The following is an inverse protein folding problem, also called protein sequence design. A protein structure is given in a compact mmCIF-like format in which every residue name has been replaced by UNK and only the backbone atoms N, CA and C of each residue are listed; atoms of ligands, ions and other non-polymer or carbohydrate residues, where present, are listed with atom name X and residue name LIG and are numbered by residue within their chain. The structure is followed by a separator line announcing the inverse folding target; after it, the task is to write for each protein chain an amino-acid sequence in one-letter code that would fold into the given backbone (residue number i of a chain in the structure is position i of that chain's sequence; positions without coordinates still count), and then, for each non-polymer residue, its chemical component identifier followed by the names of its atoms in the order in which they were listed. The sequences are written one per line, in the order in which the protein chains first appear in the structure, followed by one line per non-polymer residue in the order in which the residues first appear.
data_IF_019339677470
#
_entry.id   IF_019339677470
#
_cell.length_a   1.000
_cell.length_b   1.000
_cell.length_c   1.000
_cell.angle_alpha   90.00
_cell.angle_beta   90.00
_cell.angle_gamma   90.00
#
_symmetry.space_group_name_H-M   'P 1'
#
loop_
_entity.id
_entity.type
_entity.pdbx_description
1 polymer ?
#
# COMPACT_ATOMS: atom_id res chain seq x y z
N UNK A 1 -2.21 -6.61 2.55
CA UNK A 1 -0.73 -6.37 3.25
C UNK A 1 -0.63 -7.39 4.87
N UNK A 2 -1.87 -7.78 5.29
CA UNK A 2 -1.15 -8.64 6.77
C UNK A 2 -1.27 -10.22 5.99
N UNK A 3 -2.15 -10.89 5.19
CA UNK A 3 -1.51 -11.62 4.36
C UNK A 3 -0.65 -11.95 3.48
N UNK A 4 0.25 -10.74 3.27
CA UNK A 4 1.38 -11.17 2.63
C UNK A 4 2.66 -11.19 3.04
N UNK A 5 2.32 -10.16 4.60
CA UNK A 5 3.26 -10.37 5.42
C UNK A 5 3.94 -11.98 6.18
N UNK A 6 2.46 -12.28 6.89
CA UNK A 6 2.25 -13.85 7.00
C UNK A 6 3.20 -14.79 5.77
N UNK A 7 2.56 -14.48 4.68
CA UNK A 7 3.29 -15.49 3.06
C UNK A 7 5.03 -15.08 3.43
N UNK A 8 5.24 -13.83 3.19
CA UNK A 8 6.63 -13.81 3.71
C UNK A 8 7.55 -14.17 5.20
N UNK A 9 6.72 -13.75 6.12
CA UNK A 9 7.17 -14.53 7.51
C UNK A 9 7.78 -15.65 7.52
N UNK A 10 6.84 -16.29 7.08
CA UNK A 10 6.40 -18.04 6.69
C UNK A 10 7.73 -18.40 5.85
N UNK A 11 7.82 -17.80 4.64
CA UNK A 11 8.91 -17.99 3.96
C UNK A 11 10.69 -17.40 4.41
N UNK A 12 10.45 -16.71 5.31
CA UNK A 12 11.61 -15.97 5.72
C UNK A 12 12.44 -17.00 7.12
N UNK A 13 11.30 -17.93 7.94
CA UNK A 13 11.61 -18.51 9.02
C UNK A 13 11.72 -20.05 8.98
N UNK A 14 11.48 -20.61 7.60
CA UNK A 14 11.62 -21.91 6.82
C UNK A 14 13.05 -21.67 6.64
N UNK A 15 14.52 -22.10 6.57
CA UNK A 15 15.70 -22.10 6.39
C UNK A 15 15.69 -22.84 4.43
N UNK A 16 14.39 -24.06 4.67
CA UNK A 16 14.17 -24.56 3.30
C UNK A 16 13.29 -23.85 1.96
N UNK A 17 12.86 -23.04 2.78
CA UNK A 17 11.87 -22.02 1.92
C UNK A 17 13.38 -21.04 1.08
N UNK A 18 13.63 -20.17 1.89
CA UNK A 18 15.33 -19.42 1.59
C UNK A 18 16.14 -19.94 0.93
N UNK A 19 16.84 -18.79 -0.16
CA UNK A 19 17.67 -18.80 -0.74
C UNK A 19 18.87 -19.65 -0.09
N UNK A 20 19.62 -21.02 -0.85
CA UNK A 20 20.69 -21.01 -0.49
C UNK A 20 22.06 -20.10 0.19
N UNK A 21 22.15 -19.69 1.50
CA UNK A 21 23.67 -18.84 1.68
C UNK A 21 24.76 -18.91 0.38
N UNK A 22 25.05 -18.06 -0.42
CA UNK A 22 25.90 -17.73 -1.12
C UNK A 22 27.44 -18.07 -0.36
N UNK A 23 27.88 -19.03 -0.51
CA UNK A 23 29.11 -19.29 -0.50
C UNK A 23 30.54 -18.82 -1.15
N UNK A 24 31.10 -18.29 -0.76
CA UNK A 24 32.77 -17.93 -2.07
C UNK A 24 32.83 -18.99 -2.58
N UNK A 25 33.11 -20.33 -2.32
CA UNK A 25 33.62 -21.56 -3.44
C UNK A 25 32.20 -22.06 -4.69
N UNK A 26 30.98 -21.78 -4.09
CA UNK A 26 29.65 -22.07 -4.53
C UNK A 26 29.05 -20.48 -5.67
N UNK A 27 28.70 -21.23 -6.72
CA UNK A 27 27.84 -19.90 -7.42
C UNK A 27 26.63 -20.04 -6.76
N UNK A 28 25.71 -18.45 -6.71
CA UNK A 28 24.49 -18.54 -6.33
C UNK A 28 23.48 -19.25 -7.03
N UNK A 29 22.55 -20.22 -6.13
CA UNK A 29 21.26 -20.58 -7.01
C UNK A 29 20.34 -19.61 -6.90
N UNK A 30 19.89 -19.37 -8.15
CA UNK A 30 18.65 -18.55 -7.92
C UNK A 30 17.67 -19.51 -7.35
N UNK A 31 16.55 -18.26 -6.71
CA UNK A 31 15.54 -19.23 -6.50
C UNK A 31 14.30 -19.54 -7.64
N UNK A 32 14.49 -20.65 -8.09
CA UNK A 32 13.35 -20.69 -9.19
C UNK A 32 12.69 -21.61 -8.38
N UNK A 33 10.72 -21.96 -9.54
CA UNK A 33 9.67 -22.29 -9.46
C UNK A 33 8.74 -22.06 -8.25
N UNK A 34 8.24 -22.81 -7.57
CA UNK A 34 7.42 -22.38 -6.18
C UNK A 34 8.21 -21.52 -5.70
N UNK A 35 8.95 -21.46 -5.48
CA UNK A 35 9.79 -20.47 -4.50
C UNK A 35 9.67 -19.36 -4.53
N UNK A 36 10.23 -18.70 -5.58
CA UNK A 36 10.01 -17.68 -6.40
C UNK A 36 8.62 -16.95 -6.19
N UNK A 37 8.00 -18.10 -7.10
CA UNK A 37 6.19 -17.47 -7.08
C UNK A 37 5.74 -17.16 -5.87
N UNK A 38 5.64 -17.71 -4.66
CA UNK A 38 5.24 -17.32 -3.43
C UNK A 38 6.02 -16.14 -3.13
N UNK A 39 6.97 -15.85 -2.92
CA UNK A 39 8.04 -14.76 -2.69
C UNK A 39 7.11 -13.29 -3.79
N UNK A 40 6.81 -13.46 -4.92
CA UNK A 40 6.65 -12.43 -5.50
C UNK A 40 4.95 -12.09 -5.28
N UNK A 41 4.60 -12.86 -5.04
CA UNK A 41 2.73 -13.14 -4.74
C UNK A 41 2.45 -12.51 -3.12
N UNK A 42 3.61 -12.63 -1.98
CA UNK A 42 3.57 -12.09 -1.49
C UNK A 42 3.68 -10.82 -1.68
N UNK A 43 4.84 -10.22 -2.21
CA UNK A 43 5.43 -8.85 -2.82
C UNK A 43 4.59 -7.90 -3.07
N UNK A 44 3.57 -8.84 -3.76
CA UNK A 44 2.62 -8.27 -4.09
C UNK A 44 1.39 -7.91 -3.83
N UNK A 45 1.04 -8.59 -2.47
CA UNK A 45 -0.28 -8.22 -1.72
C UNK A 45 0.33 -7.63 -0.41
N UNK A 46 1.66 -7.32 -0.08
CA UNK A 46 1.86 -6.28 0.73
C UNK A 46 1.89 -5.07 -0.21
N UNK A 47 2.03 -4.79 -1.56
CA UNK A 47 2.64 -3.71 -2.75
C UNK A 47 0.94 -2.81 -2.55
N UNK A 48 -0.06 -3.75 -3.00
CA UNK A 48 -1.65 -3.54 -3.11
C UNK A 48 -1.96 -3.24 -1.80
N UNK A 49 -1.69 -3.48 -0.62
CA UNK A 49 -1.99 -2.88 1.04
C UNK A 49 -1.47 -1.87 0.92
N UNK A 50 0.00 -1.93 0.94
CA UNK A 50 0.69 -0.37 1.26
C UNK A 50 0.00 0.75 0.56
N UNK A 51 -0.36 0.59 -0.64
CA UNK A 51 -0.77 1.23 -1.84
C UNK A 51 -2.35 1.20 -1.76
N UNK A 52 -3.33 0.66 -1.30
CA UNK A 52 -4.43 0.99 -0.68
C UNK A 52 -4.76 1.89 0.38
N UNK A 53 -3.38 1.80 1.49
CA UNK A 53 -3.91 2.55 2.81
C UNK A 53 -3.19 4.26 2.51
N UNK A 54 -2.47 4.21 1.82
CA UNK A 54 -1.33 5.32 1.12
C UNK A 54 -2.67 6.27 0.13
N UNK A 55 -3.36 5.61 -0.81
CA UNK A 55 -4.22 6.19 -1.17
C UNK A 55 -5.58 7.23 -0.28
N UNK A 56 -6.05 6.09 0.44
CA UNK A 56 -7.33 6.09 1.04
C UNK A 56 -6.67 7.15 2.41
N UNK A 57 -5.81 6.87 2.99
CA UNK A 57 -5.66 7.76 4.72
C UNK A 57 -5.77 9.38 4.58
N UNK A 58 -4.84 9.63 3.25
CA UNK A 58 -5.03 11.09 3.46
C UNK A 58 -6.42 11.64 3.06
N UNK A 59 -6.98 10.94 2.42
CA UNK A 59 -8.42 11.49 1.64
C UNK A 59 -9.61 11.77 2.93
N UNK A 60 -9.41 10.43 3.55
CA UNK A 60 -10.05 10.04 4.60
C UNK A 60 -10.01 11.42 6.02
N UNK A 61 -8.99 11.80 6.09
CA UNK A 61 -8.18 12.64 7.18
C UNK A 61 -8.84 14.24 6.89
N UNK A 62 -8.47 14.24 5.76
CA UNK A 62 -8.89 15.59 4.68
C UNK A 62 -10.24 15.98 5.03
N UNK A 63 -11.14 15.15 4.97
CA UNK A 63 -12.45 15.06 4.71
C UNK A 63 -12.82 15.23 6.27
N UNK A 64 -12.41 15.18 7.01
CA UNK A 64 -12.64 15.69 8.73
C UNK A 64 -13.10 17.39 8.91
N UNK A 65 -12.32 17.95 7.86
CA UNK A 65 -12.43 19.79 7.97
C UNK A 65 -13.02 20.07 6.84
N UNK A 66 -14.01 21.26 7.80
CA UNK A 66 -14.79 21.77 6.89
C UNK A 66 -14.37 22.84 5.58
N UNK A 67 -14.32 22.59 4.89
CA UNK A 67 -13.67 23.74 3.40
C UNK A 67 -14.28 24.97 3.46
N UNK A 68 -15.58 24.80 3.69
CA UNK A 68 -16.32 25.90 3.36
C UNK A 68 -16.19 27.43 4.37
N UNK A 69 -15.90 26.80 5.93
CA UNK A 69 -14.92 27.61 7.03
C UNK A 69 -13.58 27.86 6.38
N UNK A 70 -13.39 29.61 6.46
CA UNK A 70 -11.63 30.27 6.57
C UNK A 70 -11.07 28.81 7.78
N UNK A 71 -11.80 29.07 9.22
CA UNK A 71 -10.60 27.37 9.97
C UNK A 71 -10.47 26.56 9.86
N UNK A 72 -12.09 25.91 9.18
CA UNK A 72 -11.18 24.27 8.79
C UNK A 72 -10.78 24.06 7.68
N UNK A 73 -10.66 25.23 6.96
CA UNK A 73 -9.29 25.56 5.27
C UNK A 73 -7.91 25.50 6.17
N UNK A 74 -7.90 26.24 7.51
CA UNK A 74 -6.36 26.44 8.01
C UNK A 74 -6.06 24.76 9.07
N UNK A 75 -7.04 24.67 9.27
CA UNK A 75 -7.03 23.57 10.20
C UNK A 75 -6.42 21.91 9.21
N UNK A 76 -6.95 22.10 8.16
CA UNK A 76 -7.01 20.89 7.05
C UNK A 76 -5.24 21.35 6.58
N UNK A 77 -5.21 22.64 6.10
CA UNK A 77 -3.72 23.08 6.24
C UNK A 77 -2.63 22.29 7.33
N UNK A 78 -2.41 22.75 7.95
CA UNK A 78 -1.76 22.43 9.65
C UNK A 78 -1.61 20.63 9.11
N UNK A 79 -3.06 20.52 9.11
CA UNK A 79 -2.92 18.38 9.24
C UNK A 79 -1.82 18.22 8.50
N UNK A 80 -2.26 18.83 6.77
CA UNK A 80 -1.53 17.76 6.03
C UNK A 80 0.14 18.61 6.04
N UNK A 81 0.09 19.49 6.82
CA UNK A 81 1.97 19.99 7.04
C UNK A 81 2.15 18.81 8.29
N UNK A 82 1.56 18.47 9.34
CA UNK A 82 1.65 17.82 10.10
C UNK A 82 2.12 16.36 9.72
N UNK A 83 1.07 15.88 8.95
CA UNK A 83 0.84 14.55 8.20
C UNK A 83 2.53 13.85 7.69
N UNK A 84 2.60 14.88 6.21
CA UNK A 84 3.96 15.17 5.76
C UNK A 84 5.18 14.81 6.64
N UNK A 85 5.39 16.03 7.45
CA UNK A 85 6.40 15.92 8.44
C UNK A 85 6.94 14.45 9.47
N UNK A 86 5.58 14.20 9.91
CA UNK A 86 5.69 12.84 10.42
C UNK A 86 6.14 12.20 9.87
N UNK A 87 5.44 11.48 8.13
CA UNK A 87 5.72 10.44 6.99
C UNK A 87 7.25 10.35 6.78
N UNK A 88 7.74 12.07 6.84
CA UNK A 88 9.56 12.23 6.60
C UNK A 88 10.17 11.94 7.40
N UNK A 89 9.80 12.40 8.66
CA UNK A 89 10.53 11.23 9.91
C UNK A 89 10.33 10.34 10.49
N UNK A 90 9.17 9.45 9.96
CA UNK A 90 9.00 7.83 9.98
C UNK A 90 9.65 7.22 8.94
N UNK A 91 10.10 7.97 7.60
CA UNK A 91 10.71 6.92 6.58
C UNK A 91 12.17 7.16 7.06
N UNK A 92 13.17 7.99 7.83
CA UNK A 92 14.21 8.97 8.16
C UNK A 92 14.25 7.40 9.20
N UNK A 93 13.73 7.56 10.33
CA UNK A 93 13.93 6.05 11.45
C UNK A 93 13.68 5.09 10.57
N UNK A 94 12.57 4.60 9.56
CA UNK A 94 12.99 3.61 8.89
C UNK A 94 14.06 2.86 8.04
N UNK A 95 14.73 4.00 7.55
CA UNK A 95 15.75 3.83 6.60
C UNK A 95 17.02 4.00 7.40
N UNK A 96 16.79 4.17 8.60
CA UNK A 96 18.11 4.11 9.63
C UNK A 96 18.12 3.29 10.39
N UNK A 97 17.76 3.43 11.20
CA UNK A 97 16.81 1.64 12.76
C UNK A 97 16.60 0.28 12.32
N UNK A 98 15.60 1.04 11.04
CA UNK A 98 14.97 -0.51 10.56
C UNK A 98 15.59 -1.20 9.91
N UNK A 99 16.73 -0.66 8.88
CA UNK A 99 17.72 -1.17 7.92
C UNK A 99 18.67 -1.70 9.17
N UNK A 100 19.03 -0.47 9.92
CA UNK A 100 20.41 -1.59 10.94
C UNK A 100 19.80 -2.08 11.91
N UNK A 101 18.56 -2.53 12.15
CA UNK A 101 18.31 -3.95 12.78
C UNK A 101 18.21 -5.29 12.22
N UNK A 102 17.31 -4.81 10.75
CA UNK A 102 17.50 -6.15 9.89
C UNK A 102 19.01 -6.90 9.23
N UNK A 103 20.32 -5.63 9.45
CA UNK A 103 21.42 -6.18 8.72
C UNK A 103 22.26 -6.64 10.05
N UNK A 104 21.90 -6.40 11.37
CA UNK A 104 22.56 -6.90 12.46
C UNK A 104 21.93 -7.83 13.43
N UNK A 105 20.52 -7.82 13.34
CA UNK A 105 19.86 -8.80 14.78
C UNK A 105 18.80 -9.68 13.69
N UNK A 106 19.06 -9.17 12.20
CA UNK A 106 17.82 -10.55 11.49
C UNK A 106 16.67 -9.76 10.82
N UNK A 107 16.46 -10.01 9.84
CA UNK A 107 14.92 -9.63 9.36
C UNK A 107 14.03 -9.93 9.89
N UNK A 108 14.02 -10.96 11.05
CA UNK A 108 12.72 -11.80 11.89
C UNK A 108 12.38 -10.32 12.55
N UNK A 109 13.50 -9.52 13.32
CA UNK A 109 13.02 -8.60 13.41
C UNK A 109 12.83 -7.28 13.28
N UNK A 110 13.28 -6.79 12.37
CA UNK A 110 12.46 -5.72 11.53
C UNK A 110 10.79 -6.02 10.60
N UNK A 111 10.38 -7.14 10.82
CA UNK A 111 9.07 -7.84 10.38
C UNK A 111 8.57 -7.57 11.89
N UNK A 112 8.99 -7.89 12.81
CA UNK A 112 8.05 -8.22 14.02
C UNK A 112 8.14 -6.51 14.67
N UNK A 113 8.89 -5.76 14.49
CA UNK A 113 9.20 -4.09 14.90
C UNK A 113 7.57 -3.46 14.20
N UNK A 114 7.37 -4.01 12.44
CA UNK A 114 6.16 -3.68 11.48
C UNK A 114 5.36 -4.07 11.82
N UNK A 115 4.92 -5.45 12.38
CA UNK A 115 3.32 -5.73 13.00
C UNK A 115 3.05 -5.44 14.28
N UNK A 116 3.96 -5.39 14.91
CA UNK A 116 3.56 -4.20 16.31
C UNK A 116 2.94 -3.34 15.96
N UNK A 117 3.69 -2.44 15.49
CA UNK A 117 3.61 -1.05 14.53
C UNK A 117 1.94 -0.73 14.01
N UNK A 118 1.96 -2.18 12.83
CA UNK A 118 0.34 -2.26 12.48
C UNK A 118 -0.80 -2.28 13.72
N UNK A 119 -0.63 -3.58 14.12
CA UNK A 119 -1.49 -4.03 15.65
C UNK A 119 -1.78 -2.25 16.55
N UNK A 120 -0.56 -1.63 16.61
CA UNK A 120 -0.89 -0.74 17.58
C UNK A 120 -1.86 0.53 16.73
N UNK A 121 -1.79 0.24 15.45
CA UNK A 121 -2.01 1.55 14.60
C UNK A 121 -4.02 1.36 15.25
N UNK A 122 -3.88 -0.02 15.02
CA UNK A 122 -5.63 -0.55 14.61
C UNK A 122 -6.59 0.14 15.91
N UNK A 123 -6.11 -0.09 16.99
CA UNK A 123 -7.17 0.68 18.33
C UNK A 123 -7.07 1.70 18.29
N UNK A 124 -5.92 2.49 17.72
CA UNK A 124 -6.10 3.68 17.63
C UNK A 124 -6.61 4.71 16.91
N UNK A 125 -6.98 4.07 15.73
CA UNK A 125 -7.73 4.32 14.38
C UNK A 125 -9.08 4.46 15.02
N UNK A 126 -9.74 2.85 15.51
CA UNK A 126 -10.68 2.63 16.13
C UNK A 126 -10.93 3.32 17.11
N UNK A 127 -10.53 3.98 18.23
CA UNK A 127 -10.84 4.73 19.31
C UNK A 127 -11.27 5.89 18.79
N UNK A 128 -10.79 6.79 17.54
CA UNK A 128 -11.24 7.86 16.72
C UNK A 128 -12.46 7.69 16.27
N UNK A 129 -13.06 6.01 15.66
CA UNK A 129 -14.56 6.36 15.14
C UNK A 129 -15.20 6.53 15.47
N UNK A 130 -15.83 7.23 16.91
CA UNK A 130 -16.85 7.86 17.50
C UNK A 130 -17.11 9.63 16.90
N UNK A 131 -15.77 9.91 16.57
CA UNK A 131 -15.41 11.26 16.47
C UNK A 131 -15.02 11.55 15.10
N UNK A 132 -15.29 11.05 14.40
CA UNK A 132 -15.32 10.62 12.70
C UNK A 132 -16.49 11.33 11.93
N UNK A 133 -16.59 12.32 11.22
CA UNK A 133 -17.74 13.01 10.32
C UNK A 133 -17.62 12.15 9.30
N UNK A 134 -18.79 11.15 9.37
CA UNK A 134 -19.24 9.87 8.26
C UNK A 134 -19.81 10.97 7.04
N UNK A 135 -19.33 11.12 5.74
CA UNK A 135 -19.61 11.59 4.87
C UNK A 135 -20.60 10.82 3.92
N UNK A 136 -21.70 10.53 3.51
CA UNK A 136 -22.47 10.13 2.83
C UNK A 136 -21.84 9.79 1.38
N UNK A 137 -21.82 8.30 1.05
CA UNK A 137 -20.80 8.04 0.30
C UNK A 137 -21.51 8.89 -1.17
N UNK A 138 -20.58 9.55 -1.87
CA UNK A 138 -20.88 10.54 -3.03
C UNK A 138 -20.09 9.00 -4.08
N UNK A 139 -20.50 8.90 -5.06
CA UNK A 139 -20.87 7.50 -6.13
C UNK A 139 -18.98 7.85 -6.19
N UNK A 140 -18.58 6.35 -6.86
CA UNK A 140 -17.50 5.23 -7.21
C UNK A 140 -16.64 6.43 -8.26
N UNK A 141 -15.67 7.16 -8.30
CA UNK A 141 -14.93 7.65 -9.96
C UNK A 141 -14.47 6.66 -10.18
N UNK A 142 -14.37 5.94 -9.61
CA UNK A 142 -13.98 4.40 -10.96
C UNK A 142 -15.02 3.47 -11.55
N UNK A 143 -15.81 3.97 -11.01
CA UNK A 143 -17.29 3.70 -12.46
C UNK A 143 -17.49 4.87 -13.07
N UNK A 144 -17.33 5.98 -13.09
CA UNK A 144 -17.07 6.92 -14.26
C UNK A 144 -15.95 6.76 -14.88
N UNK A 145 -14.92 6.37 -14.60
CA UNK A 145 -13.75 6.12 -15.63
C UNK A 145 -14.30 5.08 -16.64
N UNK A 146 -14.85 3.45 -16.03
CA UNK A 146 -15.14 2.57 -16.28
C UNK A 146 -15.90 2.71 -17.19
N UNK A 147 -17.19 3.26 -16.95
CA UNK A 147 -18.42 4.12 -18.09
C UNK A 147 -17.63 4.87 -19.44
N UNK A 148 -16.86 5.46 -19.01
CA UNK A 148 -16.26 6.93 -19.69
C UNK A 148 -15.16 5.52 -21.47
N UNK A 149 -14.51 4.43 -19.84
CA UNK A 149 -13.36 3.87 -20.99
C UNK A 149 -14.19 2.97 -21.56
N UNK A 150 -15.46 2.17 -21.66
CA UNK A 150 -16.08 1.37 -22.05
C UNK A 150 -17.24 1.84 -23.45
N UNK A 151 -17.58 3.12 -22.61
CA UNK A 151 -18.01 4.36 -24.17
C UNK A 151 -16.97 4.55 -24.81
N UNK A 152 -15.68 4.99 -24.77
CA UNK A 152 -14.92 5.07 -25.60
C UNK A 152 -14.57 4.13 -26.94
N UNK A 153 -14.52 2.92 -26.46
CA UNK A 153 -14.34 1.27 -26.47
C UNK A 153 -15.36 0.97 -27.48
N UNK A 154 -16.37 1.49 -27.17
CA UNK A 154 -17.97 1.28 -28.00
C UNK A 154 -17.67 2.10 -29.45
N UNK A 155 -17.63 2.97 -28.71
CA UNK A 155 -17.82 4.44 -29.92
C UNK A 155 -16.41 4.12 -30.97
N UNK A 156 -15.39 3.64 -30.38
CA UNK A 156 -14.43 3.50 -31.63
C UNK A 156 -15.18 2.07 -32.32
N UNK A 157 -15.11 1.41 -31.94
CA UNK A 157 -16.03 -0.39 -32.68
C UNK A 157 -17.21 0.65 -33.46
N UNK A 158 -17.85 1.71 -32.74
CA UNK A 158 -18.87 1.79 -33.61
C UNK A 158 -18.35 2.70 -35.35
N UNK A 159 -17.71 3.59 -35.04
CA UNK A 159 -16.81 3.89 -35.80
C UNK A 159 -16.01 3.19 -36.88
N UNK A 160 -15.66 2.29 -36.72
CA UNK A 160 -14.60 1.53 -37.23
C UNK A 160 -15.64 0.47 -38.27
N UNK A 161 -16.68 0.00 -37.22
CA UNK A 161 -18.11 -0.41 -38.39
C UNK A 161 -18.41 0.32 -39.53
N UNK A 162 -18.45 1.98 -39.10
CA UNK A 162 -18.98 2.90 -39.85
C UNK A 162 -18.11 2.86 -40.92
N UNK A 163 -17.01 3.22 -40.96
CA UNK A 163 -16.02 3.34 -41.87
C UNK A 163 -16.24 1.78 -43.33
N UNK A 164 -16.18 0.97 -42.10
CA UNK A 164 -16.29 -0.18 -43.22
C UNK A 164 -17.46 -0.17 -43.87
N UNK A 165 -18.82 0.38 -43.70
CA UNK A 165 -19.82 -0.08 -44.20
C UNK A 165 -20.07 1.33 -45.50
N UNK A 166 -19.15 2.31 -45.29
CA UNK A 166 -19.31 3.38 -46.80
C UNK A 166 -18.05 3.06 -47.94
N UNK A 167 -17.76 1.87 -47.67
CA UNK A 167 -16.58 1.23 -48.85
C UNK A 167 -17.74 -0.02 -49.45
#
# INVERSE_FOLDING_TARGET
MKMGLIVLTIQARDPSLKAPKCDRDRPCEEVNGGKAAMLFVGLYLVALGVGGIKGSLPAHGGEQFDETTPSGRKQRSTFFNYFVFCLSCGALIAVTFVVWIEDNKGWQWGFAISTISIFLSIPVFLSGSPIYKNKIPSGSPLTTILKVSAIILISLHYQGKRLCNVS
#
